data_IF_290248818916
#
_entry.id   IF_290248818916
#
_cell.length_a   1.000
_cell.length_b   1.000
_cell.length_c   1.000
_cell.angle_alpha   90.00
_cell.angle_beta   90.00
_cell.angle_gamma   90.00
#
_symmetry.space_group_name_H-M   'P 1'
#
loop_
_entity.id
_entity.type
_entity.pdbx_description
1 polymer ?
#
# COMPACT_ATOMS: atom_id res chain seq x y z
N UNK A 1 -53.41 -59.17 -35.51
CA UNK A 1 -53.56 -58.34 -37.18
C UNK A 1 -54.04 -57.05 -36.61
N UNK A 2 -54.15 -56.01 -37.61
CA UNK A 2 -53.33 -55.78 -38.55
C UNK A 2 -52.19 -54.31 -38.38
N UNK A 3 -50.84 -54.68 -38.89
CA UNK A 3 -50.33 -53.72 -39.73
C UNK A 3 -49.71 -52.71 -39.32
N UNK A 4 -48.75 -51.69 -38.71
CA UNK A 4 -47.25 -51.86 -39.94
C UNK A 4 -46.64 -50.21 -39.21
N UNK A 5 -45.83 -50.19 -40.11
CA UNK A 5 -44.02 -50.53 -40.63
C UNK A 5 -43.24 -49.88 -40.40
N UNK A 6 -42.08 -50.57 -39.93
CA UNK A 6 -40.48 -50.32 -40.71
C UNK A 6 -40.21 -49.05 -41.22
N UNK A 7 -39.19 -48.45 -41.13
CA UNK A 7 -37.39 -49.22 -40.73
C UNK A 7 -36.73 -47.71 -39.94
N UNK A 8 -35.67 -47.45 -39.37
CA UNK A 8 -34.60 -48.93 -39.64
C UNK A 8 -33.66 -48.80 -38.36
N UNK A 9 -32.20 -49.35 -38.56
CA UNK A 9 -31.24 -49.76 -37.87
C UNK A 9 -30.00 -49.45 -37.72
N UNK A 10 -28.88 -49.04 -36.65
CA UNK A 10 -27.57 -49.21 -36.46
C UNK A 10 -26.76 -48.80 -37.70
N UNK A 11 -25.85 -47.39 -37.22
CA UNK A 11 -24.30 -48.61 -36.92
C UNK A 11 -23.51 -47.83 -35.58
N UNK A 12 -22.91 -49.10 -35.44
CA UNK A 12 -22.17 -48.40 -33.56
C UNK A 12 -20.59 -48.75 -33.56
N UNK A 13 -19.71 -48.01 -33.42
CA UNK A 13 -18.21 -48.23 -32.97
C UNK A 13 -17.93 -47.46 -31.60
N UNK A 14 -17.69 -48.49 -30.11
CA UNK A 14 -17.83 -48.16 -28.99
C UNK A 14 -16.36 -47.57 -28.53
N UNK A 15 -16.14 -46.89 -27.43
CA UNK A 15 -14.79 -47.34 -26.58
C UNK A 15 -15.10 -46.36 -24.95
N UNK A 16 -15.40 -46.74 -24.25
CA UNK A 16 -14.99 -46.60 -22.73
C UNK A 16 -13.81 -46.21 -22.39
N UNK A 17 -13.59 -44.84 -21.85
CA UNK A 17 -13.24 -45.11 -20.37
C UNK A 17 -13.65 -44.25 -19.40
N UNK A 18 -13.89 -44.47 -18.14
CA UNK A 18 -14.20 -43.38 -16.93
C UNK A 18 -13.10 -42.78 -16.58
N UNK A 19 -13.50 -41.45 -15.83
CA UNK A 19 -12.70 -40.71 -15.03
C UNK A 19 -13.81 -39.67 -14.18
N UNK A 20 -14.50 -39.91 -13.27
CA UNK A 20 -15.09 -39.13 -12.46
C UNK A 20 -14.42 -38.20 -11.77
N UNK A 21 -14.25 -36.67 -12.11
CA UNK A 21 -13.26 -36.02 -11.64
C UNK A 21 -14.73 -35.19 -9.84
N UNK A 22 -15.50 -35.16 -9.55
CA UNK A 22 -16.10 -34.27 -8.66
C UNK A 22 -15.27 -33.35 -7.93
N UNK A 23 -15.36 -32.29 -8.37
CA UNK A 23 -15.08 -30.71 -8.22
C UNK A 23 -15.90 -30.27 -6.75
N UNK A 24 -15.21 -31.00 -5.48
CA UNK A 24 -15.58 -30.38 -4.50
C UNK A 24 -15.47 -28.92 -4.33
N UNK A 25 -16.95 -28.44 -4.23
CA UNK A 25 -16.52 -26.16 -4.09
C UNK A 25 -16.59 -26.29 -2.58
N UNK A 26 -15.78 -26.33 -1.91
CA UNK A 26 -15.50 -25.87 -0.85
C UNK A 26 -16.22 -24.24 -0.97
N UNK A 27 -17.14 -24.10 0.12
CA UNK A 27 -17.18 -22.49 0.49
C UNK A 27 -16.33 -21.63 1.16
N UNK A 28 -16.16 -20.55 0.35
CA UNK A 28 -15.66 -19.49 0.50
C UNK A 28 -15.81 -18.83 1.77
N UNK A 29 -15.30 -18.78 2.85
CA UNK A 29 -14.97 -18.03 4.11
C UNK A 29 -15.54 -16.72 4.39
N UNK A 30 -16.81 -16.10 4.71
CA UNK A 30 -17.75 -15.25 4.96
C UNK A 30 -16.89 -14.44 5.91
N UNK A 31 -15.64 -13.45 5.54
CA UNK A 31 -15.52 -12.30 6.51
C UNK A 31 -16.71 -11.61 6.84
N UNK A 32 -17.53 -12.04 8.13
CA UNK A 32 -18.68 -10.97 9.16
C UNK A 32 -17.89 -10.30 9.40
N UNK A 33 -17.54 -8.93 8.73
CA UNK A 33 -17.54 -7.37 9.38
C UNK A 33 -18.37 -7.22 11.02
N UNK A 34 -17.77 -7.43 12.11
CA UNK A 34 -18.49 -6.32 13.46
C UNK A 34 -18.19 -5.31 13.30
N UNK A 35 -19.46 -4.44 12.69
CA UNK A 35 -18.71 -2.84 12.61
C UNK A 35 -19.21 -2.96 14.18
N UNK A 36 -18.45 -2.60 15.32
CA UNK A 36 -18.16 -1.71 16.11
C UNK A 36 -18.97 -0.32 15.89
N UNK A 37 -19.93 0.16 16.81
CA UNK A 37 -20.49 1.66 16.91
C UNK A 37 -19.40 2.41 17.90
N UNK A 38 -19.13 3.64 17.12
CA UNK A 38 -17.80 3.86 17.87
C UNK A 38 -18.65 5.43 18.88
N UNK A 39 -18.44 5.43 20.37
CA UNK A 39 -18.51 6.78 21.14
C UNK A 39 -18.91 7.83 20.44
N UNK A 40 -19.90 8.74 21.66
CA UNK A 40 -20.55 9.68 20.81
C UNK A 40 -19.52 11.07 21.07
N UNK A 41 -18.14 10.95 21.47
CA UNK A 41 -17.08 11.84 21.08
C UNK A 41 -16.10 11.75 20.52
N UNK A 42 -16.08 10.59 19.81
CA UNK A 42 -15.36 9.92 18.61
C UNK A 42 -16.23 10.09 17.20
N UNK A 43 -17.10 10.01 17.01
CA UNK A 43 -17.86 10.35 15.99
C UNK A 43 -18.02 11.61 15.75
N UNK A 44 -18.13 12.74 16.55
CA UNK A 44 -17.79 14.10 16.39
C UNK A 44 -16.48 14.42 15.97
N UNK A 45 -15.34 14.02 16.90
CA UNK A 45 -14.34 14.00 16.17
C UNK A 45 -14.22 13.97 14.67
N UNK A 46 -14.83 12.73 14.31
CA UNK A 46 -14.83 12.24 12.98
C UNK A 46 -15.44 12.83 11.67
N UNK A 47 -16.50 12.87 12.49
CA UNK A 47 -17.38 14.31 11.28
C UNK A 47 -16.88 15.54 11.10
N UNK A 48 -16.15 15.91 12.49
CA UNK A 48 -15.24 17.35 12.06
C UNK A 48 -14.29 16.68 10.86
N UNK A 49 -13.11 15.84 11.21
CA UNK A 49 -12.16 15.37 10.54
C UNK A 49 -12.70 15.32 8.91
N UNK A 50 -14.02 14.22 8.83
CA UNK A 50 -14.46 14.60 7.23
C UNK A 50 -14.87 15.36 6.90
N UNK A 51 -15.63 16.48 7.65
CA UNK A 51 -16.18 17.96 7.05
C UNK A 51 -14.51 18.57 6.66
N UNK A 52 -13.83 19.04 7.82
CA UNK A 52 -12.74 19.21 6.74
C UNK A 52 -11.93 19.08 5.80
N UNK A 53 -12.19 17.38 5.21
CA UNK A 53 -11.34 16.63 4.29
C UNK A 53 -12.55 17.61 3.05
N UNK A 54 -13.69 17.55 3.60
CA UNK A 54 -14.51 17.71 1.81
C UNK A 54 -14.24 19.32 2.05
N UNK A 55 -14.26 20.31 2.95
CA UNK A 55 -13.99 21.84 2.76
C UNK A 55 -12.61 21.89 2.36
N UNK A 56 -11.41 21.05 2.34
CA UNK A 56 -10.31 20.87 1.93
C UNK A 56 -10.30 20.56 0.01
N UNK A 57 -10.97 19.88 -0.46
CA UNK A 57 -11.22 18.91 -1.62
C UNK A 57 -12.09 19.78 -2.40
N UNK A 58 -13.29 20.65 -1.81
CA UNK A 58 -13.59 21.97 -2.49
C UNK A 58 -12.89 22.88 -2.91
N UNK A 59 -11.56 23.16 -2.62
CA UNK A 59 -11.20 24.38 -2.45
C UNK A 59 -11.53 25.49 -1.27
N UNK A 60 -12.40 25.23 -0.78
CA UNK A 60 -12.67 25.91 0.75
C UNK A 60 -12.08 26.53 1.44
N UNK A 61 -11.29 25.93 1.87
CA UNK A 61 -10.22 25.68 2.84
C UNK A 61 -8.53 26.00 1.79
N UNK A 62 -8.40 27.12 1.51
CA UNK A 62 -7.13 27.53 0.60
C UNK A 62 -6.19 27.38 1.29
N UNK A 63 -5.74 28.04 2.69
CA UNK A 63 -4.65 28.27 3.30
C UNK A 63 -3.53 27.36 3.84
N UNK A 64 -2.69 26.94 3.06
CA UNK A 64 -1.55 25.92 3.91
C UNK A 64 -1.46 25.67 5.35
N UNK A 65 -1.59 26.31 6.17
CA UNK A 65 -1.32 26.52 7.75
C UNK A 65 -2.56 25.61 8.76
N UNK A 66 -3.63 25.30 7.14
CA UNK A 66 -5.02 24.74 7.47
C UNK A 66 -5.31 23.57 7.02
N UNK A 67 -4.08 23.55 5.97
CA UNK A 67 -4.05 21.77 5.68
C UNK A 67 -3.05 21.19 5.62
N UNK A 68 -3.17 20.38 6.58
CA UNK A 68 -2.30 19.15 7.29
C UNK A 68 -0.44 19.65 8.17
N UNK A 69 0.21 18.81 7.93
CA UNK A 69 1.13 18.94 8.49
C UNK A 69 2.43 19.86 7.15
N UNK A 70 2.03 19.67 6.21
CA UNK A 70 2.73 19.63 4.72
C UNK A 70 2.61 21.66 4.58
N UNK A 71 2.62 22.41 5.81
CA UNK A 71 2.17 23.63 5.13
C UNK A 71 3.68 24.48 4.67
N UNK A 72 2.75 25.47 3.58
CA UNK A 72 3.94 26.35 2.61
C UNK A 72 5.61 26.99 3.50
N UNK A 73 6.15 26.73 3.09
CA UNK A 73 7.60 27.76 3.67
C UNK A 73 8.03 28.08 2.22
N UNK A 74 8.54 29.82 2.38
CA UNK A 74 8.76 30.12 0.86
C UNK A 74 9.96 29.86 0.32
N UNK A 75 10.66 28.77 1.05
CA UNK A 75 11.59 27.93 0.16
C UNK A 75 10.85 26.64 -0.31
N UNK A 76 9.81 26.80 -0.89
CA UNK A 76 9.13 25.55 -1.65
C UNK A 76 8.86 26.02 -3.35
N UNK A 77 9.19 27.33 -3.63
CA UNK A 77 9.24 28.32 -4.67
C UNK A 77 10.17 27.00 -6.17
N UNK A 78 9.35 25.53 -6.56
CA UNK A 78 9.93 25.00 -7.24
C UNK A 78 11.00 25.79 -8.02
N UNK A 79 12.17 26.27 -7.99
CA UNK A 79 12.87 26.63 -9.60
C UNK A 79 13.09 25.18 -10.16
N UNK A 80 13.59 23.61 -9.29
CA UNK A 80 13.56 23.06 -9.94
C UNK A 80 12.19 22.20 -10.94
N UNK A 81 10.84 22.92 -10.53
CA UNK A 81 10.42 22.36 -11.64
C UNK A 81 9.44 22.63 -13.38
N UNK A 82 10.30 24.08 -13.16
CA UNK A 82 10.24 24.68 -14.77
C UNK A 82 12.08 24.06 -15.51
N UNK A 83 13.03 23.57 -14.36
CA UNK A 83 13.88 23.19 -14.99
C UNK A 83 13.90 21.80 -15.20
N UNK A 84 12.79 20.45 -14.74
CA UNK A 84 12.70 19.34 -15.15
C UNK A 84 11.96 19.28 -15.98
N UNK A 85 10.90 20.23 -16.19
CA UNK A 85 10.34 20.20 -17.60
C UNK A 85 10.78 20.69 -18.51
N UNK A 86 11.81 21.47 -18.79
CA UNK A 86 12.88 21.98 -19.52
C UNK A 86 13.84 20.48 -20.25
N UNK A 87 14.11 19.52 -19.09
CA UNK A 87 14.94 18.89 -19.28
C UNK A 87 14.12 17.28 -19.63
N UNK A 88 12.98 17.63 -19.41
CA UNK A 88 11.76 16.30 -19.95
C UNK A 88 11.34 16.71 -21.46
N UNK A 89 11.95 17.75 -22.05
CA UNK A 89 11.90 18.57 -23.46
C UNK A 89 12.88 17.60 -24.05
N UNK A 90 14.43 17.17 -23.78
CA UNK A 90 15.56 16.77 -24.18
C UNK A 90 14.74 15.11 -24.42
N UNK A 91 14.99 15.27 -25.93
CA UNK A 91 14.35 13.18 -26.29
C UNK A 91 14.84 12.42 -25.15
N UNK A 92 16.49 12.25 -25.93
CA UNK A 92 16.97 10.96 -25.22
C UNK A 92 16.87 10.97 -23.80
N UNK A 93 16.81 12.55 -23.04
CA UNK A 93 16.32 12.35 -21.22
C UNK A 93 15.54 11.18 -21.25
N UNK A 94 14.02 12.45 -21.75
CA UNK A 94 12.44 11.77 -21.53
C UNK A 94 13.00 10.07 -21.91
N UNK A 95 13.30 9.39 -23.00
CA UNK A 95 13.19 8.38 -23.54
C UNK A 95 13.63 7.83 -22.27
N UNK A 96 14.74 7.63 -21.59
CA UNK A 96 15.72 7.28 -20.92
C UNK A 96 15.02 6.98 -19.45
N UNK A 97 14.71 8.36 -19.02
CA UNK A 97 14.11 8.69 -17.93
C UNK A 97 12.70 7.67 -17.56
N UNK A 98 11.79 7.86 -18.66
CA UNK A 98 10.51 7.09 -18.78
C UNK A 98 10.83 5.23 -18.95
N UNK A 99 11.43 5.15 -19.54
CA UNK A 99 12.01 3.85 -19.38
C UNK A 99 12.57 3.09 -17.89
N UNK A 100 13.71 3.68 -17.22
CA UNK A 100 13.66 3.91 -15.99
C UNK A 100 12.18 4.11 -15.22
N UNK A 101 11.58 4.71 -15.14
CA UNK A 101 10.22 4.81 -14.63
C UNK A 101 9.23 3.44 -14.76
N UNK A 102 9.62 3.24 -15.93
CA UNK A 102 8.67 1.70 -16.20
C UNK A 102 8.77 0.75 -15.87
N UNK A 103 10.34 0.99 -15.26
CA UNK A 103 11.38 -0.71 -14.89
C UNK A 103 11.10 -0.77 -13.25
N UNK A 104 10.05 -1.28 -12.58
CA UNK A 104 10.03 -1.39 -11.03
C UNK A 104 10.55 -2.93 -10.75
N UNK A 105 11.52 -2.10 -9.48
CA UNK A 105 12.54 -3.58 -8.89
C UNK A 105 11.64 -4.26 -8.22
N UNK A 106 11.58 -5.58 -7.95
CA UNK A 106 11.01 -6.25 -6.90
C UNK A 106 12.08 -6.36 -5.37
N UNK A 107 11.76 -5.52 -4.58
CA UNK A 107 12.84 -6.16 -3.34
C UNK A 107 12.31 -7.24 -2.32
N UNK A 108 12.86 -7.73 -2.04
CA UNK A 108 12.51 -8.86 -0.76
C UNK A 108 13.35 -8.08 0.47
N UNK A 109 12.49 -7.82 1.27
CA UNK A 109 12.76 -7.38 2.62
C UNK A 109 12.67 -8.41 3.82
N UNK A 110 13.50 -8.10 5.00
CA UNK A 110 13.19 -8.87 5.86
C UNK A 110 13.05 -8.16 7.40
N UNK A 111 12.57 -7.92 7.81
CA UNK A 111 12.03 -7.10 9.13
C UNK A 111 12.18 -8.08 10.67
N UNK A 112 12.88 -7.75 11.48
CA UNK A 112 12.82 -9.05 12.17
C UNK A 112 12.06 -7.83 13.96
N UNK A 113 11.28 -8.88 14.79
CA UNK A 113 10.85 -8.21 15.90
C UNK A 113 10.96 -9.34 17.05
N UNK A 114 10.72 -9.03 18.17
CA UNK A 114 10.58 -9.78 19.33
C UNK A 114 9.25 -10.13 19.76
N UNK A 115 8.48 -9.29 19.39
CA UNK A 115 7.15 -9.12 20.04
C UNK A 115 6.03 -9.76 18.84
N UNK A 116 6.79 -10.14 17.56
CA UNK A 116 6.22 -10.64 16.57
C UNK A 116 5.13 -12.14 16.52
N UNK A 117 4.05 -12.08 16.76
CA UNK A 117 3.18 -13.43 16.93
C UNK A 117 4.18 -14.80 16.24
N UNK A 118 4.12 -15.66 16.61
CA UNK A 118 5.12 -17.11 16.21
C UNK A 118 4.29 -17.19 14.60
N UNK A 119 2.76 -17.59 14.47
CA UNK A 119 2.25 -17.69 13.63
C UNK A 119 2.62 -16.90 12.11
N UNK A 120 3.03 -15.44 12.39
CA UNK A 120 3.23 -14.73 11.72
C UNK A 120 4.66 -14.94 11.25
N UNK A 121 5.36 -15.16 11.61
CA UNK A 121 6.92 -15.64 11.00
C UNK A 121 6.98 -16.81 10.28
N UNK A 122 7.54 -15.67 8.49
CA UNK A 122 7.65 -16.08 7.69
C UNK A 122 6.59 -15.30 6.74
N UNK A 123 5.65 -14.76 7.26
CA UNK A 123 4.07 -13.69 6.76
C UNK A 123 4.80 -13.05 5.78
N UNK A 124 4.26 -12.89 4.53
CA UNK A 124 4.62 -12.15 3.48
C UNK A 124 3.78 -10.56 3.12
N UNK A 125 3.96 -9.58 3.48
CA UNK A 125 3.39 -8.50 3.01
C UNK A 125 3.76 -7.75 1.78
N UNK A 126 3.03 -7.24 0.07
CA UNK A 126 3.27 -6.79 -0.41
C UNK A 126 3.09 -5.56 -0.28
N UNK A 127 3.97 -4.78 -0.26
CA UNK A 127 3.88 -3.26 -0.32
C UNK A 127 3.93 -2.23 -1.49
N UNK A 128 2.80 -1.67 -1.67
CA UNK A 128 2.64 -1.00 -2.70
C UNK A 128 2.20 0.44 -2.33
N UNK A 129 3.54 1.41 -2.96
CA UNK A 129 2.87 2.93 -3.11
C UNK A 129 2.89 4.05 -4.11
N UNK A 130 2.21 4.85 -4.10
CA UNK A 130 2.72 6.50 -5.12
C UNK A 130 2.14 5.71 -6.82
N UNK A 131 1.46 4.67 -6.67
CA UNK A 131 1.32 4.08 -7.99
C UNK A 131 0.88 5.06 -8.77
N UNK A 132 0.06 6.01 -9.06
CA UNK A 132 -0.03 6.82 -9.81
C UNK A 132 -0.04 6.46 -11.03
N UNK A 133 -1.26 5.61 -11.03
CA UNK A 133 -1.68 4.85 -12.51
C UNK A 133 -1.69 5.32 -13.90
N UNK A 134 -2.33 6.40 -14.00
CA UNK A 134 -2.74 7.17 -14.80
C UNK A 134 -1.46 8.68 -15.48
N UNK A 135 -0.29 8.39 -14.50
CA UNK A 135 0.83 9.32 -14.58
C UNK A 135 1.79 8.83 -15.69
N UNK A 136 1.93 7.69 -16.29
CA UNK A 136 2.85 7.25 -17.23
C UNK A 136 2.16 5.84 -18.13
N UNK A 137 2.53 5.99 -19.53
CA UNK A 137 1.81 5.05 -20.53
C UNK A 137 2.74 3.99 -20.24
N UNK A 138 2.01 2.78 -20.05
CA UNK A 138 3.21 1.12 -20.13
C UNK A 138 2.87 1.17 -18.95
N UNK A 139 3.11 2.19 -17.77
CA UNK A 139 3.35 1.81 -16.25
C UNK A 139 2.35 0.73 -15.92
N UNK A 140 1.10 0.27 -15.88
CA UNK A 140 0.11 -0.66 -15.82
C UNK A 140 0.65 -1.87 -16.13
N UNK A 141 0.96 -2.13 -17.52
CA UNK A 141 1.24 -3.39 -18.52
C UNK A 141 2.65 -3.43 -17.55
N UNK A 142 3.33 -2.95 -17.42
CA UNK A 142 5.03 -3.33 -16.74
C UNK A 142 4.68 -3.80 -15.41
N UNK A 143 3.99 -2.97 -14.27
CA UNK A 143 3.50 -3.41 -13.01
C UNK A 143 2.82 -4.70 -13.11
N UNK A 144 1.84 -4.73 -13.65
CA UNK A 144 1.43 -5.82 -13.34
C UNK A 144 1.83 -7.11 -14.31
N UNK A 145 2.59 -7.26 -14.93
CA UNK A 145 3.22 -8.17 -15.30
C UNK A 145 4.24 -8.72 -14.18
N UNK A 146 5.05 -7.61 -13.52
CA UNK A 146 6.01 -8.03 -12.16
C UNK A 146 4.77 -8.67 -10.98
N UNK A 147 3.48 -8.13 -10.96
CA UNK A 147 3.04 -8.84 -9.71
C UNK A 147 1.78 -9.96 -9.88
N UNK A 148 1.91 -10.74 -11.35
CA UNK A 148 1.39 -11.64 -11.81
C UNK A 148 2.76 -12.70 -10.98
N UNK A 149 3.81 -12.18 -10.94
CA UNK A 149 4.88 -13.40 -10.33
C UNK A 149 4.92 -13.65 -9.08
N UNK A 150 4.47 -12.93 -8.32
CA UNK A 150 4.61 -12.91 -7.23
C UNK A 150 3.13 -13.62 -6.59
N UNK A 151 3.76 -14.36 -4.99
CA UNK A 151 2.71 -14.91 -4.10
C UNK A 151 2.65 -14.14 -2.80
N UNK A 152 2.17 -13.41 -2.01
CA UNK A 152 1.92 -13.19 -0.80
C UNK A 152 1.11 -13.39 -0.15
N UNK A 153 1.19 -13.18 1.33
CA UNK A 153 0.12 -13.51 2.12
C UNK A 153 -0.62 -12.12 2.28
N UNK A 154 -0.42 -11.05 2.10
CA UNK A 154 -0.95 -9.98 2.65
C UNK A 154 -0.60 -8.43 1.25
N UNK A 155 -1.60 -7.99 0.58
CA UNK A 155 -1.03 -6.80 0.25
C UNK A 155 -1.64 -5.45 0.91
N UNK A 156 -0.65 -4.22 1.15
CA UNK A 156 -0.89 -2.97 1.63
C UNK A 156 -0.34 -1.45 0.62
N UNK A 157 -1.31 -1.14 0.22
CA UNK A 157 -1.65 -0.02 -0.64
C UNK A 157 -1.38 1.28 0.05
N UNK A 158 -0.08 2.34 0.31
CA UNK A 158 -0.06 3.28 0.94
C UNK A 158 -0.37 4.92 0.72
N UNK A 159 -1.51 4.86 -0.42
CA UNK A 159 -2.17 5.97 -1.37
C UNK A 159 -1.07 6.34 -2.10
N UNK A 160 -1.93 7.24 -3.32
CA UNK A 160 -1.39 7.92 -4.27
C UNK A 160 -1.68 7.44 -5.21
N UNK A 161 -2.97 6.83 -5.79
CA UNK A 161 -3.41 5.89 -6.71
C UNK A 161 -3.83 6.98 -8.23
N UNK A 162 -3.54 8.04 -8.02
CA UNK A 162 -3.58 9.05 -9.45
C UNK A 162 -2.77 9.86 -9.47
N UNK A 163 -2.34 10.05 -10.41
CA UNK A 163 -0.99 11.87 -10.85
C UNK A 163 -1.23 13.13 -10.38
N UNK A 164 -2.35 13.35 -10.53
CA UNK A 164 -2.56 14.79 -10.54
C UNK A 164 -3.32 14.86 -8.66
N UNK A 165 -3.15 15.99 -8.14
CA UNK A 165 -3.95 16.25 -6.90
C UNK A 165 -5.56 16.67 -6.84
N UNK A 166 -5.72 17.19 -8.39
CA UNK A 166 -7.37 17.62 -7.95
C UNK A 166 -7.72 17.29 -9.70
N UNK A 167 -9.42 17.68 -10.07
CA UNK A 167 -10.20 17.49 -11.25
C UNK A 167 -10.23 16.06 -11.68
N UNK A 168 -11.19 15.16 -12.34
CA UNK A 168 -11.38 14.33 -12.75
C UNK A 168 -10.19 12.96 -12.58
N UNK A 169 -11.16 11.75 -12.28
CA UNK A 169 -9.78 10.87 -11.92
C UNK A 169 -10.14 9.61 -12.46
N UNK A 170 -11.18 9.52 -13.28
CA UNK A 170 -12.15 8.07 -13.78
C UNK A 170 -11.31 7.41 -14.70
N UNK A 171 -10.40 8.24 -15.48
CA UNK A 171 -9.46 7.60 -16.51
C UNK A 171 -8.87 6.86 -15.38
N UNK A 172 -7.85 6.72 -14.28
CA UNK A 172 -7.44 5.84 -13.40
C UNK A 172 -7.83 4.63 -13.01
N UNK A 173 -9.25 4.28 -12.78
CA UNK A 173 -9.82 3.58 -12.37
C UNK A 173 -9.65 2.13 -13.50
N UNK A 174 -9.75 1.93 -14.12
CA UNK A 174 -9.22 1.18 -15.52
C UNK A 174 -7.77 0.07 -15.41
N UNK A 175 -6.87 1.23 -14.95
CA UNK A 175 -5.86 0.92 -14.55
C UNK A 175 -5.39 0.38 -13.00
N UNK A 176 -6.27 1.25 -12.32
CA UNK A 176 -6.14 0.33 -10.79
C UNK A 176 -6.40 -0.80 -11.27
N UNK A 177 -7.37 -1.50 -11.59
CA UNK A 177 -8.45 -2.44 -11.95
C UNK A 177 -7.78 -3.86 -12.39
N UNK A 178 -6.57 -3.66 -13.57
CA UNK A 178 -5.74 -4.14 -14.24
C UNK A 178 -4.50 -4.72 -13.37
N UNK A 179 -3.97 -3.70 -12.10
CA UNK A 179 -3.24 -3.47 -11.08
C UNK A 179 -3.49 -4.65 -10.19
N UNK A 180 -4.78 -4.10 -9.80
CA UNK A 180 -5.22 -5.05 -8.43
C UNK A 180 -5.56 -6.58 -8.68
N UNK A 181 -5.94 -6.98 -10.09
CA UNK A 181 -5.94 -8.36 -10.92
C UNK A 181 -4.97 -8.97 -10.66
N UNK A 182 -3.72 -8.13 -11.09
CA UNK A 182 -2.61 -8.64 -11.21
C UNK A 182 -2.07 -9.45 -9.43
N UNK A 183 -2.51 -9.22 -8.27
CA UNK A 183 -1.89 -9.35 -7.24
C UNK A 183 -2.86 -10.50 -6.73
N UNK A 184 -1.64 -11.23 -6.49
CA UNK A 184 -2.07 -12.36 -5.43
C UNK A 184 -1.77 -12.63 -4.19
N UNK A 185 -2.96 -12.24 -3.58
CA UNK A 185 -2.54 -11.78 -2.12
C UNK A 185 -3.84 -12.78 -1.11
N UNK A 186 -3.47 -13.87 -0.50
CA UNK A 186 -4.19 -14.68 -0.08
C UNK A 186 -5.01 -14.10 0.94
N UNK A 187 -4.86 -13.36 1.54
CA UNK A 187 -5.44 -12.25 2.75
C UNK A 187 -6.11 -11.35 1.74
N UNK A 188 -5.96 -10.78 0.65
CA UNK A 188 -6.52 -9.64 -0.01
C UNK A 188 -5.74 -8.65 0.38
N UNK A 189 -6.44 -7.63 -0.21
CA UNK A 189 -5.66 -6.01 -0.35
C UNK A 189 -6.07 -4.83 0.51
N UNK A 190 -5.64 -4.15 1.54
CA UNK A 190 -5.86 -3.55 2.04
C UNK A 190 -5.33 -2.19 1.61
N UNK A 191 -5.75 -0.65 2.17
CA UNK A 191 -5.54 0.23 1.43
C UNK A 191 -5.40 1.74 1.91
N UNK A 192 -4.75 2.73 2.20
CA UNK A 192 -5.02 4.24 2.55
C UNK A 192 -4.89 4.82 1.54
N UNK A 193 -5.92 6.57 2.03
CA UNK A 193 -6.10 7.66 1.07
C UNK A 193 -4.59 8.30 1.07
N UNK A 194 -3.41 8.49 0.24
CA UNK A 194 -2.90 9.84 -0.31
C UNK A 194 -3.51 11.29 -0.05
N UNK A 195 -2.63 12.16 -0.81
CA UNK A 195 -2.60 13.24 -0.75
C UNK A 195 -3.24 13.32 -2.52
N UNK A 196 -3.09 13.00 -3.19
CA UNK A 196 -3.40 12.69 -4.67
C UNK A 196 -4.95 12.31 -4.29
N UNK A 197 -5.64 11.58 -3.69
CA UNK A 197 -6.63 11.08 -3.38
C UNK A 197 -7.56 11.74 -2.56
N UNK A 198 -8.39 11.82 -3.05
CA UNK A 198 -10.05 12.30 -2.82
C UNK A 198 -11.11 11.37 -2.23
N UNK A 199 -11.62 11.55 -1.24
CA UNK A 199 -12.50 10.61 -0.58
C UNK A 199 -13.72 9.97 -1.12
N UNK A 200 -14.06 10.62 -1.92
CA UNK A 200 -15.15 10.22 -3.00
C UNK A 200 -14.51 8.77 -3.72
N UNK A 201 -12.83 7.98 -3.97
CA UNK A 201 -12.45 7.14 -4.58
C UNK A 201 -12.93 5.91 -3.61
N UNK A 202 -12.84 6.16 -2.32
CA UNK A 202 -13.12 4.67 -1.29
C UNK A 202 -14.33 3.97 -1.83
N UNK A 203 -15.62 4.52 -2.19
CA UNK A 203 -16.09 3.57 -2.57
C UNK A 203 -15.85 2.77 -3.91
N UNK A 204 -15.71 3.20 -4.80
CA UNK A 204 -15.03 2.87 -6.01
C UNK A 204 -13.91 1.79 -5.77
N UNK A 205 -12.89 1.98 -5.18
CA UNK A 205 -11.87 1.18 -4.60
C UNK A 205 -12.16 -0.15 -3.84
N UNK A 206 -13.01 0.06 -3.23
CA UNK A 206 -13.74 -1.00 -2.44
C UNK A 206 -14.23 -1.96 -3.44
N UNK A 207 -15.31 -1.32 -4.33
CA UNK A 207 -15.98 -2.11 -5.92
C UNK A 207 -14.67 -2.95 -6.25
N UNK A 208 -13.04 -2.80 -6.52
CA UNK A 208 -12.33 -3.37 -7.10
C UNK A 208 -12.15 -4.25 -6.21
N UNK A 209 -12.24 -4.43 -4.67
CA UNK A 209 -11.87 -5.18 -3.57
C UNK A 209 -10.81 -4.85 -3.00
N UNK A 210 -10.53 -3.70 -2.81
CA UNK A 210 -9.13 -2.75 -1.88
C UNK A 210 -10.38 -2.94 -0.90
N UNK A 211 -9.63 -3.36 0.67
CA UNK A 211 -10.53 -2.71 1.96
C UNK A 211 -9.78 -1.63 2.26
N UNK A 212 -10.80 -0.49 2.22
CA UNK A 212 -10.04 0.96 2.33
C UNK A 212 -10.10 1.41 4.23
N UNK A 213 -8.85 1.27 4.52
CA UNK A 213 -8.61 2.18 6.34
C UNK A 213 -8.69 3.43 5.77
N UNK A 214 -9.78 4.13 6.61
CA UNK A 214 -9.98 5.73 6.97
C UNK A 214 -9.65 6.28 8.36
N UNK A 215 -8.59 6.15 8.99
CA UNK A 215 -8.67 6.53 10.51
C UNK A 215 -9.32 4.90 11.04
N UNK A 216 -9.19 4.30 10.40
CA UNK A 216 -9.50 2.97 11.12
C UNK A 216 -8.79 1.41 11.19
N UNK A 217 -9.00 0.87 12.14
CA UNK A 217 -7.82 -1.04 11.84
C UNK A 217 -8.55 -1.61 11.87
N UNK A 218 -7.86 -3.20 11.14
CA UNK A 218 -8.21 -4.31 10.68
C UNK A 218 -7.18 -4.92 11.44
N UNK A 219 -8.20 -6.21 12.19
CA UNK A 219 -7.37 -7.01 12.55
C UNK A 219 -6.86 -8.26 11.57
N UNK A 220 -5.91 -9.03 11.36
CA UNK A 220 -5.58 -9.83 9.96
C UNK A 220 -5.52 -11.28 11.16
N UNK A 221 -6.06 -12.08 10.96
CA UNK A 221 -5.85 -13.67 11.96
C UNK A 221 -4.95 -14.55 10.73
N UNK A 222 -4.23 -14.87 11.89
CA UNK A 222 -3.13 -16.41 10.83
C UNK A 222 -2.92 -17.22 11.93
N UNK A 223 -3.34 -18.65 11.33
CA UNK A 223 -3.17 -19.97 12.71
C UNK A 223 -3.85 -19.21 13.64
N UNK A 224 -3.68 -19.56 15.14
CA UNK A 224 -4.44 -18.61 16.31
C UNK A 224 -4.13 -17.35 16.66
N UNK A 225 -2.58 -16.86 15.78
CA UNK A 225 -2.26 -15.63 16.22
C UNK A 225 -3.28 -14.01 15.42
N UNK A 226 -3.22 -12.89 16.02
CA UNK A 226 -3.87 -11.58 15.21
C UNK A 226 -2.85 -10.81 15.41
N UNK A 227 -2.50 -9.80 14.00
CA UNK A 227 -1.92 -8.63 14.25
C UNK A 227 -2.96 -7.62 13.51
N UNK A 228 -2.64 -5.79 13.92
CA UNK A 228 -3.75 -5.48 13.43
C UNK A 228 -2.60 -4.63 12.64
N UNK A 229 -3.72 -4.60 11.49
CA UNK A 229 -3.33 -3.03 10.80
C UNK A 229 -4.41 -1.85 11.03
N UNK A 230 -3.24 -1.01 11.11
CA UNK A 230 -4.00 0.24 11.51
C UNK A 230 -3.67 1.31 10.25
N UNK A 231 -5.43 2.19 9.46
CA UNK A 231 -4.64 2.92 8.36
C UNK A 231 -5.14 4.48 9.01
N UNK A 232 -4.57 5.21 8.78
CA UNK A 232 -5.08 6.69 8.60
C UNK A 232 -5.32 7.41 7.46
N UNK A 233 -5.91 8.55 7.60
CA UNK A 233 -6.23 9.68 6.44
C UNK A 233 -4.92 10.33 6.25
N UNK A 234 -4.82 10.73 5.10
CA UNK A 234 -3.34 11.61 4.93
C UNK A 234 -3.29 12.86 5.92
N UNK A 235 -1.97 13.02 6.64
CA UNK A 235 -1.51 13.70 7.44
C UNK A 235 -1.20 15.12 6.93
N UNK A 236 -0.28 14.86 5.86
CA UNK A 236 0.41 16.21 5.22
C UNK A 236 -0.31 16.65 4.60
N UNK A 237 -1.52 16.78 3.34
CA UNK A 237 -2.07 18.08 2.62
C UNK A 237 -3.48 17.97 3.65
N UNK A 238 -3.94 17.01 3.51
CA UNK A 238 -5.29 17.24 4.38
C UNK A 238 -5.13 17.39 5.49
N UNK A 239 -4.33 16.56 6.52
CA UNK A 239 -4.36 16.45 7.92
C UNK A 239 -5.47 15.72 8.64
N UNK A 240 -6.20 15.01 7.96
CA UNK A 240 -7.36 14.52 8.82
C UNK A 240 -7.01 13.05 9.37
N UNK A 241 -5.63 12.70 9.71
CA UNK A 241 -5.26 11.97 10.34
C UNK A 241 -5.92 11.70 11.43
N UNK A 242 -6.09 10.42 12.27
CA UNK A 242 -6.74 10.29 13.90
C UNK A 242 -5.90 8.97 14.22
N UNK A 243 -4.92 9.01 14.20
CA UNK A 243 -4.15 7.75 14.84
C UNK A 243 -5.14 7.74 16.56
N UNK A 244 -5.07 8.62 17.69
CA UNK A 244 -5.91 7.62 18.25
C UNK A 244 -7.46 6.99 17.98
N UNK A 245 -8.14 7.58 17.38
CA UNK A 245 -9.81 7.28 17.03
C UNK A 245 -9.63 5.76 16.41
N UNK A 246 -8.23 5.81 15.36
CA UNK A 246 -7.74 4.43 14.30
C UNK A 246 -7.39 3.31 15.54
N UNK A 247 -7.16 3.69 16.59
CA UNK A 247 -6.65 3.04 17.40
C UNK A 247 -7.43 2.15 18.14
N UNK A 248 -8.53 3.09 18.40
CA UNK A 248 -9.50 2.88 19.74
C UNK A 248 -10.08 1.24 20.14
N UNK A 249 -9.93 0.58 18.77
CA UNK A 249 -10.68 -0.75 18.71
C UNK A 249 -9.05 -1.78 19.25
N UNK A 250 -8.12 -1.49 18.92
CA UNK A 250 -6.77 -2.07 18.81
C UNK A 250 -6.25 -2.75 20.58
N UNK A 251 -5.86 -3.75 21.07
CA UNK A 251 -5.62 -3.71 22.14
C UNK A 251 -4.31 -3.46 22.35
N UNK A 252 -3.98 -3.13 23.52
CA UNK A 252 -2.67 -2.43 23.50
C UNK A 252 -1.26 -3.47 23.43
N UNK A 253 -1.71 -4.76 24.17
CA UNK A 253 -0.10 -5.66 23.79
C UNK A 253 -0.60 -6.66 22.47
N UNK A 254 -0.54 -5.82 21.55
CA UNK A 254 -0.75 -6.48 20.34
C UNK A 254 0.30 -5.98 18.80
N UNK A 255 0.74 -6.82 18.02
CA UNK A 255 1.68 -6.25 17.32
C UNK A 255 0.92 -5.23 15.75
N UNK A 256 1.38 -4.16 15.99
CA UNK A 256 1.24 -2.94 15.30
C UNK A 256 1.28 -2.69 13.54
N UNK A 257 0.83 -2.92 12.58
CA UNK A 257 1.60 -2.44 11.09
C UNK A 257 0.68 -0.97 11.01
N UNK A 258 1.54 0.21 11.53
CA UNK A 258 0.54 0.92 10.68
C UNK A 258 0.88 1.75 9.25
N UNK A 259 -0.10 1.67 8.57
CA UNK A 259 -0.67 2.00 6.98
C UNK A 259 -0.59 3.69 6.80
N UNK A 260 0.24 4.39 6.26
CA UNK A 260 -0.21 6.11 6.06
C UNK A 260 0.63 6.33 5.33
N UNK A 261 0.30 7.50 4.58
CA UNK A 261 0.74 7.42 3.30
C UNK A 261 2.59 8.56 3.01
N UNK A 262 2.53 9.09 4.64
CA UNK A 262 4.01 10.17 4.75
C UNK A 262 4.45 9.37 5.95
N UNK A 263 5.63 10.42 5.99
CA UNK A 263 6.45 9.88 7.13
C UNK A 263 6.48 10.94 7.94
N UNK A 264 5.50 11.56 8.02
CA UNK A 264 5.19 12.56 9.19
C UNK A 264 4.82 12.38 10.44
N UNK A 265 4.19 11.13 11.02
CA UNK A 265 3.52 10.73 12.29
C UNK A 265 4.98 9.48 12.74
N UNK A 266 5.94 9.76 12.50
CA UNK A 266 6.76 8.71 13.30
C UNK A 266 6.96 8.79 14.84
N UNK A 267 7.15 9.94 14.96
CA UNK A 267 7.01 10.46 16.59
C UNK A 267 6.03 10.01 17.61
N UNK A 268 4.88 10.27 17.18
CA UNK A 268 3.30 9.85 17.04
C UNK A 268 3.18 8.63 17.47
N UNK A 269 3.62 7.53 16.44
CA UNK A 269 3.17 6.55 16.31
C UNK A 269 3.91 5.37 17.09
N UNK A 270 5.40 6.11 17.42
CA UNK A 270 5.81 5.11 18.32
C UNK A 270 5.54 5.52 19.59
N UNK A 271 5.16 6.46 20.49
CA UNK A 271 4.90 6.97 21.07
C UNK A 271 3.36 5.94 21.27
N UNK A 272 2.71 5.67 20.52
CA UNK A 272 1.42 4.70 20.62
C UNK A 272 1.81 3.42 20.53
N UNK A 273 3.06 3.15 20.66
CA UNK A 273 3.33 1.45 20.22
C UNK A 273 3.35 0.82 18.93
N UNK A 274 3.41 1.73 18.09
CA UNK A 274 3.42 1.04 16.80
C UNK A 274 5.02 0.15 16.35
N UNK A 275 4.43 -0.94 15.86
CA UNK A 275 6.03 -1.67 15.50
C UNK A 275 6.31 -1.53 14.48
N UNK A 276 5.66 -1.66 13.11
CA UNK A 276 5.99 -1.72 11.53
C UNK A 276 5.23 -0.38 10.98
N UNK A 277 5.94 0.73 10.75
CA UNK A 277 5.13 1.76 9.92
C UNK A 277 5.98 1.60 8.27
N UNK A 278 4.72 1.71 7.23
CA UNK A 278 4.53 2.00 5.81
C UNK A 278 4.11 2.96 5.18
N UNK A 279 5.02 3.68 4.52
CA UNK A 279 4.47 4.69 4.16
C UNK A 279 5.57 4.93 2.53
N UNK A 280 4.80 5.60 2.05
CA UNK A 280 5.53 6.15 0.42
C UNK A 280 5.89 8.16 0.50
N UNK A 281 4.41 8.69 -0.19
CA UNK A 281 4.73 10.01 -0.47
C UNK A 281 5.98 10.69 -1.38
N UNK A 282 7.50 10.44 -0.63
CA UNK A 282 8.57 11.18 -0.96
C UNK A 282 9.45 10.53 -2.51
N UNK A 283 8.71 9.37 -3.05
CA UNK A 283 9.00 8.83 -4.48
C UNK A 283 10.50 8.36 -4.06
N UNK A 284 11.13 8.36 -2.83
CA UNK A 284 12.49 8.46 -2.59
C UNK A 284 13.27 9.35 -3.50
N UNK A 285 12.65 10.66 -3.50
CA UNK A 285 13.04 11.57 -4.04
C UNK A 285 12.81 11.81 -5.61
N UNK A 286 12.57 10.65 -6.33
CA UNK A 286 12.67 10.30 -7.87
C UNK A 286 13.51 10.36 -8.53
N UNK A 287 14.51 11.72 -8.43
CA UNK A 287 15.69 11.95 -9.36
C UNK A 287 16.41 12.67 -8.34
N UNK A 288 17.64 11.72 -7.87
CA UNK A 288 18.92 11.65 -7.11
C UNK A 288 20.18 12.06 -8.33
N UNK A 289 20.66 12.48 -7.55
CA UNK A 289 21.92 12.90 -7.61
C UNK A 289 23.10 11.64 -7.18
N UNK A 290 23.96 11.73 -7.99
CA UNK A 290 24.93 10.64 -7.70
C UNK A 290 25.52 11.23 -6.30
N UNK A 291 26.14 10.33 -5.61
CA UNK A 291 26.58 10.79 -4.01
C UNK A 291 25.77 11.60 -3.10
N UNK A 292 24.70 12.88 -3.77
CA UNK A 292 24.21 13.57 -2.74
C UNK A 292 22.50 13.40 -2.65
N UNK A 293 21.94 12.15 -3.22
CA UNK A 293 20.89 11.54 -3.04
C UNK A 293 19.84 12.24 -3.67
N UNK A 294 18.41 12.66 -2.76
CA UNK A 294 17.17 13.10 -3.46
C UNK A 294 17.60 14.40 -3.58
N UNK A 295 17.65 15.37 -4.25
CA UNK A 295 17.16 16.75 -4.68
C UNK A 295 15.81 17.62 -4.00
N UNK A 296 15.15 16.61 -3.83
CA UNK A 296 13.59 16.96 -3.25
C UNK A 296 12.62 16.16 -2.27
N UNK A 297 12.15 15.91 -1.61
CA UNK A 297 11.48 14.80 -1.37
C UNK A 297 10.04 14.59 -0.47
N UNK A 298 9.65 16.22 -0.84
CA UNK A 298 8.11 15.96 -0.57
C UNK A 298 7.55 16.51 0.85
N UNK A 299 8.08 15.92 1.86
CA UNK A 299 7.69 15.48 3.30
C UNK A 299 8.37 16.40 4.06
N UNK A 300 8.19 16.48 5.15
CA UNK A 300 8.48 17.42 6.51
C UNK A 300 9.15 16.74 7.54
N UNK A 301 10.16 15.65 7.08
CA UNK A 301 10.56 14.12 8.21
C UNK A 301 12.42 14.71 7.60
N UNK A 302 12.74 13.88 9.20
CA UNK A 302 14.45 13.59 9.36
C UNK A 302 14.81 12.95 7.25
N UNK A 303 15.91 13.33 7.19
CA UNK A 303 16.69 12.80 5.84
C UNK A 303 16.43 11.12 5.35
N UNK A 304 16.46 10.54 7.17
CA UNK A 304 16.53 8.91 6.93
C UNK A 304 15.08 8.21 6.92
N UNK A 305 13.89 9.46 6.91
CA UNK A 305 12.80 8.51 6.87
C UNK A 305 12.46 8.86 5.43
N UNK A 306 13.00 9.31 4.50
CA UNK A 306 12.87 10.06 3.53
C UNK A 306 12.50 8.69 2.17
N UNK A 307 13.57 7.34 2.05
CA UNK A 307 13.50 6.55 1.64
C UNK A 307 14.40 4.79 2.03
N UNK A 308 13.11 3.91 1.96
CA UNK A 308 14.33 2.87 2.80
C UNK A 308 13.26 2.02 3.63
N UNK A 309 14.73 1.36 4.25
CA UNK A 309 14.24 0.67 5.66
C UNK A 309 14.88 1.82 6.71
N UNK A 310 13.98 1.88 8.14
CA UNK A 310 15.15 2.84 9.02
C UNK A 310 14.43 2.20 10.60
N UNK A 311 15.00 2.20 10.98
CA UNK A 311 14.02 2.75 13.08
C UNK A 311 14.40 3.66 13.45
N UNK A 312 12.69 3.63 14.79
CA UNK A 312 12.71 4.61 15.45
C UNK A 312 12.46 4.26 16.44
N UNK A 313 13.62 4.29 17.99
CA UNK A 313 13.60 3.75 18.75
C UNK A 313 13.16 2.25 18.75
N UNK A 314 11.92 1.63 18.97
CA UNK A 314 11.59 -0.08 19.13
C UNK A 314 11.04 -0.22 17.79
N UNK A 315 10.26 0.81 17.16
CA UNK A 315 9.99 1.10 15.47
C UNK A 315 10.51 0.62 14.86
N UNK A 316 10.17 -0.02 13.86
CA UNK A 316 10.66 -0.08 12.21
C UNK A 316 9.81 0.17 11.26
N UNK A 317 10.60 0.64 10.42
CA UNK A 317 9.46 1.61 8.98
C UNK A 317 10.27 1.07 7.95
N UNK A 318 9.60 1.48 6.55
CA UNK A 318 9.69 1.39 5.47
C UNK A 318 9.03 2.42 4.65
N UNK A 319 9.98 3.58 3.84
CA UNK A 319 9.46 4.33 3.31
C UNK A 319 9.74 3.84 1.91
N UNK A 320 8.44 4.10 1.15
CA UNK A 320 8.89 3.11 -0.35
C UNK A 320 9.10 4.22 -1.35
N UNK A 321 10.08 3.74 -2.41
CA UNK A 321 10.39 4.45 -3.48
C UNK A 321 8.91 5.00 -4.76
N UNK A 322 8.08 4.44 -3.84
CA UNK A 322 6.96 4.30 -5.09
C UNK A 322 7.17 3.33 -6.48
N UNK A 323 5.66 3.27 -6.96
CA UNK A 323 6.35 2.62 -8.11
C UNK A 323 5.36 3.68 -9.56
N UNK A 324 4.32 4.39 -9.60
CA UNK A 324 4.67 5.31 -10.35
C UNK A 324 5.64 6.44 -10.27
N UNK A 325 4.99 7.84 -10.94
CA UNK A 325 5.75 8.71 -11.00
C UNK A 325 5.13 10.28 -10.45
N UNK A 326 5.89 11.17 -10.15
CA UNK A 326 5.58 12.68 -9.41
C UNK A 326 6.08 13.47 -10.31
N UNK A 327 5.89 14.54 -10.22
CA UNK A 327 5.87 16.12 -10.80
C UNK A 327 6.99 16.07 -12.76
N UNK A 328 7.58 14.86 -13.25
CA UNK A 328 7.52 14.62 -14.68
C UNK A 328 7.78 13.26 -14.36
N UNK A 329 7.65 12.37 -15.89
CA UNK A 329 7.18 11.13 -16.12
C UNK A 329 8.76 10.16 -15.95
N UNK A 330 9.57 10.87 -15.17
CA UNK A 330 11.31 10.44 -15.59
C UNK A 330 11.49 10.06 -13.96
N UNK A 331 12.34 8.74 -13.80
CA UNK A 331 13.09 8.64 -12.66
C UNK A 331 14.92 8.17 -12.96
N UNK A 332 15.70 8.60 -11.99
CA UNK A 332 17.16 8.73 -12.28
C UNK A 332 17.47 8.42 -11.18
N UNK A 333 18.68 7.72 -10.97
CA UNK A 333 19.29 6.75 -9.46
C UNK A 333 18.00 6.52 -8.38
N UNK A 334 16.92 6.61 -8.58
CA UNK A 334 15.81 6.16 -7.24
C UNK A 334 14.74 5.60 -8.78
N UNK A 335 15.39 3.82 -9.05
CA UNK A 335 14.31 3.13 -9.55
C UNK A 335 12.71 3.30 -8.67
N UNK A 336 11.61 2.54 -9.45
CA UNK A 336 10.48 2.66 -8.67
C UNK A 336 10.76 1.00 -8.16
N UNK A 337 10.17 0.83 -7.22
CA UNK A 337 10.01 -0.54 -6.34
C UNK A 337 8.58 -1.03 -6.06
N UNK A 338 8.89 -2.40 -6.26
CA UNK A 338 7.53 -2.78 -5.68
C UNK A 338 8.18 -3.85 -4.56
N UNK A 339 7.52 -4.31 -3.43
CA UNK A 339 8.11 -4.18 -1.84
C UNK A 339 7.72 -5.31 -1.44
N UNK A 340 8.83 -6.56 -1.15
CA UNK A 340 7.46 -7.51 -0.53
C UNK A 340 8.83 -7.65 1.03
N UNK A 341 8.00 -7.44 1.88
CA UNK A 341 8.05 -7.84 3.23
C UNK A 341 7.75 -9.04 3.53
N UNK A 342 9.35 -10.05 4.61
CA UNK A 342 9.20 -10.73 4.94
C UNK A 342 9.13 -10.70 6.80
N UNK A 343 8.29 -10.51 7.44
CA UNK A 343 8.14 -10.70 8.92
C UNK A 343 8.93 -12.06 9.22
N UNK A 344 10.07 -11.79 10.59
CA UNK A 344 10.67 -12.93 10.91
C UNK A 344 10.77 -12.19 12.61
N UNK A 345 10.52 -13.44 13.18
CA UNK A 345 10.85 -13.25 15.13
C UNK A 345 12.17 -13.80 15.21
N UNK A 346 12.21 -12.87 15.95
CA UNK A 346 13.68 -12.86 16.48
C UNK A 346 14.28 -14.06 17.57
N UNK A 347 15.25 -14.78 16.77
CA UNK A 347 15.70 -15.63 17.61
C UNK A 347 15.75 -15.17 18.90
N UNK A 348 15.24 -16.08 20.15
CA UNK A 348 15.74 -15.26 21.53
C UNK A 348 17.21 -15.81 21.22
N UNK A 349 17.98 -14.61 21.72
CA UNK A 349 19.29 -14.92 21.87
C UNK A 349 19.59 -16.03 22.43
N UNK A 350 20.79 -17.01 22.31
CA UNK A 350 21.17 -18.22 23.00
C UNK A 350 21.96 -17.64 23.94
N UNK A 351 21.31 -17.71 25.24
CA UNK A 351 22.34 -17.59 26.52
C UNK A 351 23.61 -18.16 26.85
N UNK A 352 24.56 -17.28 26.83
CA UNK A 352 25.83 -17.77 26.90
C UNK A 352 26.04 -18.84 27.78
N UNK A 353 26.43 -20.15 27.44
CA UNK A 353 25.90 -21.07 28.26
C UNK A 353 27.57 -20.70 28.98
N UNK A 354 27.25 -20.91 30.20
CA UNK A 354 27.22 -20.89 31.40
C UNK A 354 28.15 -22.03 31.57
N UNK A 355 29.70 -22.13 31.16
CA UNK A 355 30.43 -23.02 31.65
C UNK A 355 30.85 -22.46 33.13
N UNK A 356 30.32 -23.86 33.51
CA UNK A 356 30.19 -24.49 35.20
C UNK A 356 31.76 -24.03 35.69
N UNK A 357 32.10 -23.95 36.90
CA UNK A 357 33.56 -23.76 37.11
C UNK A 357 33.85 -25.33 36.97
N UNK A 358 34.83 -25.48 36.07
CA UNK A 358 36.08 -26.48 36.06
C UNK A 358 37.01 -26.44 37.65
N UNK A 359 37.02 -27.72 38.18
CA UNK A 359 37.34 -28.05 39.73
C UNK A 359 39.20 -27.54 39.53
#
# INVERSE_FOLDING_TARGET
MPFGADVFFLLEIRSSTRLRHSITLFPLCQVTMKTHSPLPNTRRAMDDLQHKRRLIEQGQLRTWTRRGRGAWTVGHVPFHRPLLQALHRIPWLRTRGEANARNAVVRTLRFTFEELPPAFCGFTILHLSDIHADGLSGLTESLSGRLQELQVDLCVLTGDYRYKISGPCDAVYPNMEKILTAINARYGIVGVLGNHDAAEKVPVLEQLGVTMLVNQSLPVQHGADTIWLVGLDDPHYYGCDDLPGALQAVPDATFKVLLVHTPELVAEAEAQGVDLYLCGHTHGGQICMPWWGPVFSGARCSRDYIRGAWSHRRMQGYTSAGVGVSVVPMRFFCPPEIVVIELCCARPHDHPLTLGPTA
#
